data_IF_335796495053
#
_entry.id   IF_335796495053
#
_cell.length_a   1.000
_cell.length_b   1.000
_cell.length_c   1.000
_cell.angle_alpha   90.00
_cell.angle_beta   90.00
_cell.angle_gamma   90.00
#
_symmetry.space_group_name_H-M   'P 1'
#
loop_
_entity.id
_entity.type
_entity.pdbx_description
1 polymer ?
#
# COMPACT_ATOMS: atom_id res chain seq x y z
N UNK A 1 -5.15 25.90 8.84
CA UNK A 1 -5.48 25.48 6.95
C UNK A 1 -4.70 23.57 7.05
N UNK A 2 -3.27 23.50 7.68
CA UNK A 2 -2.80 22.09 7.41
C UNK A 2 -3.32 21.60 8.32
N UNK A 3 -3.99 21.35 9.85
CA UNK A 3 -4.29 21.04 10.71
C UNK A 3 -5.85 19.83 10.09
N UNK A 4 -6.59 21.15 9.49
CA UNK A 4 -7.75 20.60 9.17
C UNK A 4 -7.71 19.36 7.64
N UNK A 5 -6.49 19.35 7.06
CA UNK A 5 -6.30 18.93 5.68
C UNK A 5 -5.42 17.67 6.67
N UNK A 6 -4.84 17.69 7.44
CA UNK A 6 -4.40 16.28 7.78
C UNK A 6 -5.11 15.42 8.48
N UNK A 7 -6.62 15.81 9.12
CA UNK A 7 -7.86 15.45 10.10
C UNK A 7 -8.91 14.96 8.56
N UNK A 8 -8.79 15.45 7.59
CA UNK A 8 -9.35 14.99 6.75
C UNK A 8 -9.37 13.45 6.73
N UNK A 9 -10.59 12.82 6.62
CA UNK A 9 -11.01 11.75 6.45
C UNK A 9 -10.21 10.97 5.02
N UNK A 10 -10.14 11.90 3.73
CA UNK A 10 -9.98 11.58 2.30
C UNK A 10 -8.67 11.45 2.71
N UNK A 11 -7.81 12.52 3.58
CA UNK A 11 -6.30 12.60 2.96
C UNK A 11 -5.70 11.40 3.94
N UNK A 12 -5.92 11.11 4.86
CA UNK A 12 -5.67 9.59 6.04
C UNK A 12 -6.05 8.48 5.08
N UNK A 13 -6.96 8.53 4.39
CA UNK A 13 -7.41 7.16 3.47
C UNK A 13 -6.43 6.65 2.10
N UNK A 14 -6.97 7.75 1.88
CA UNK A 14 -6.03 7.81 0.25
C UNK A 14 -4.76 8.46 -0.17
N UNK A 15 -4.43 9.82 0.86
CA UNK A 15 -3.10 10.68 0.41
C UNK A 15 -2.27 9.71 0.76
N UNK A 16 -2.38 9.93 2.08
CA UNK A 16 -1.39 9.48 2.82
C UNK A 16 -0.65 8.11 2.90
N UNK A 17 -1.13 6.84 2.46
CA UNK A 17 -1.14 5.50 2.33
C UNK A 17 -0.41 5.63 1.21
N UNK A 18 -1.11 6.37 0.09
CA UNK A 18 -0.29 6.47 -1.42
C UNK A 18 1.54 7.28 -1.22
N UNK A 19 1.84 8.14 -0.44
CA UNK A 19 2.82 8.95 -0.31
C UNK A 19 3.75 7.77 0.44
N UNK A 20 3.04 7.07 1.61
CA UNK A 20 3.83 6.49 2.68
C UNK A 20 4.27 5.11 1.44
N UNK A 21 3.28 4.72 0.10
CA UNK A 21 3.68 3.88 -0.52
C UNK A 21 4.88 4.31 -1.12
N UNK A 22 5.23 5.08 -2.17
CA UNK A 22 6.08 5.94 -2.51
C UNK A 22 7.17 5.91 -2.02
N UNK A 23 7.42 6.71 -1.10
CA UNK A 23 8.44 6.92 -0.03
C UNK A 23 9.04 5.68 0.04
N UNK A 24 8.23 4.58 0.87
CA UNK A 24 9.22 2.84 0.81
C UNK A 24 9.99 2.35 -0.21
N UNK A 25 9.94 2.83 -1.60
CA UNK A 25 10.65 2.18 -2.49
C UNK A 25 12.18 2.57 -2.44
N UNK A 26 12.33 4.07 -2.25
CA UNK A 26 13.79 4.33 -1.72
C UNK A 26 14.33 3.51 -1.00
N UNK A 27 13.76 2.27 0.13
CA UNK A 27 14.30 1.35 0.75
C UNK A 27 15.32 0.47 -0.12
N UNK A 28 14.84 0.06 -1.73
CA UNK A 28 15.16 -0.59 -2.14
C UNK A 28 16.18 -0.53 -3.06
N UNK A 29 17.01 -1.11 -3.89
CA UNK A 29 17.92 -0.46 -4.96
C UNK A 29 17.59 0.50 -6.11
N UNK A 30 18.09 1.17 -6.33
CA UNK A 30 19.75 1.78 -6.29
C UNK A 30 19.73 2.26 -5.00
N UNK A 31 18.87 3.87 -4.05
CA UNK A 31 18.74 4.20 -3.35
C UNK A 31 19.20 3.08 -1.73
N UNK A 32 19.08 2.10 -1.40
CA UNK A 32 19.40 1.37 -0.54
C UNK A 32 19.01 2.07 0.95
N UNK A 33 17.85 3.01 1.16
CA UNK A 33 18.02 3.89 2.42
C UNK A 33 17.04 2.97 3.12
N UNK A 34 17.48 1.33 3.51
CA UNK A 34 16.21 0.47 4.23
C UNK A 34 15.69 1.26 5.76
N UNK A 35 16.49 2.10 5.78
CA UNK A 35 15.95 2.46 7.78
C UNK A 35 15.00 3.17 7.90
N UNK A 36 14.06 3.61 5.98
CA UNK A 36 12.61 4.84 5.81
C UNK A 36 11.92 3.54 6.34
N UNK A 37 12.12 2.23 6.21
CA UNK A 37 11.13 0.97 6.02
C UNK A 37 10.63 1.04 7.82
N UNK A 38 11.73 1.17 8.79
CA UNK A 38 11.47 1.36 9.78
C UNK A 38 10.37 2.66 10.61
N UNK A 39 10.59 3.49 9.75
CA UNK A 39 9.33 4.66 9.75
C UNK A 39 7.82 3.88 9.38
N UNK A 40 8.29 3.83 7.77
CA UNK A 40 7.11 3.48 7.47
C UNK A 40 6.37 2.35 7.29
N UNK A 41 6.74 1.10 7.85
CA UNK A 41 5.83 0.11 8.05
C UNK A 41 4.98 0.75 9.34
N UNK A 42 5.63 1.19 10.88
CA UNK A 42 4.93 1.36 11.88
C UNK A 42 3.84 2.30 11.44
N UNK A 43 4.27 3.61 10.55
CA UNK A 43 3.40 4.91 10.36
C UNK A 43 1.82 3.66 9.53
N UNK A 44 2.22 3.40 8.48
CA UNK A 44 1.32 2.63 7.97
C UNK A 44 0.13 1.74 8.80
N UNK A 45 1.12 0.83 9.65
CA UNK A 45 0.05 0.26 11.40
C UNK A 45 -0.59 1.47 12.10
N UNK A 46 -0.56 2.35 12.24
CA UNK A 46 -0.95 3.33 13.09
C UNK A 46 -1.87 3.89 12.23
N UNK A 47 -2.22 4.41 11.31
CA UNK A 47 -2.86 4.66 10.24
C UNK A 47 -4.46 3.37 10.10
N UNK A 48 -3.79 2.11 9.81
CA UNK A 48 -4.58 1.34 9.95
C UNK A 48 -5.48 1.03 11.78
N UNK A 49 -4.70 1.24 12.55
CA UNK A 49 -5.38 0.82 13.69
C UNK A 49 -5.76 1.96 14.01
N UNK A 50 -6.08 3.37 13.81
CA UNK A 50 -6.14 4.71 14.17
C UNK A 50 -7.83 4.73 12.93
N UNK A 51 -7.77 4.29 12.01
CA UNK A 51 -9.09 3.89 10.92
C UNK A 51 -9.86 2.76 11.69
N UNK A 52 -9.46 2.21 11.96
CA UNK A 52 -10.45 0.60 12.94
C UNK A 52 -10.90 1.72 14.04
N UNK A 53 -9.96 2.29 14.81
CA UNK A 53 -10.45 2.05 16.20
C UNK A 53 -11.72 3.50 16.10
N UNK A 54 -11.49 4.53 15.10
CA UNK A 54 -12.38 5.71 15.19
C UNK A 54 -14.16 5.25 14.50
N UNK A 55 -13.27 4.13 13.45
CA UNK A 55 -14.74 3.58 12.23
C UNK A 55 -15.51 2.82 13.55
N UNK A 56 -15.31 2.18 14.54
CA UNK A 56 -15.89 0.89 15.30
C UNK A 56 -16.85 1.79 16.25
N UNK A 57 -16.71 3.11 16.65
CA UNK A 57 -17.27 3.93 17.10
C UNK A 57 -18.62 4.92 16.78
N UNK A 58 -18.88 4.69 15.66
CA UNK A 58 -19.39 5.55 14.89
C UNK A 58 -20.97 4.93 14.10
N UNK A 59 -20.72 3.38 13.96
CA UNK A 59 -21.90 2.97 13.63
C UNK A 59 -22.02 1.37 13.42
N UNK A 60 -23.18 0.50 13.66
CA UNK A 60 -23.09 -1.07 14.05
C UNK A 60 -22.90 -2.10 12.43
N UNK A 61 -22.37 -0.77 11.33
CA UNK A 61 -22.42 -1.11 9.88
C UNK A 61 -20.70 -1.39 9.45
N UNK A 62 -20.00 -2.24 9.30
CA UNK A 62 -18.02 -2.56 9.50
C UNK A 62 -17.84 -1.32 8.47
N UNK A 63 -18.19 -0.56 7.80
CA UNK A 63 -17.29 0.75 6.88
C UNK A 63 -16.10 0.50 7.07
N UNK A 64 -15.37 0.53 8.38
CA UNK A 64 -13.97 0.66 8.02
C UNK A 64 -13.55 -0.21 7.56
N UNK A 65 -13.66 -1.72 7.49
CA UNK A 65 -13.05 -2.79 6.29
C UNK A 65 -12.78 -2.16 4.95
N UNK A 66 -14.14 -1.11 4.38
CA UNK A 66 -13.84 -0.93 3.23
C UNK A 66 -12.76 0.14 3.54
N UNK A 67 -12.98 1.22 4.28
CA UNK A 67 -11.06 2.04 3.90
C UNK A 67 -10.20 1.36 4.54
N UNK A 68 -9.96 0.43 4.92
CA UNK A 68 -9.12 -0.65 5.72
C UNK A 68 -8.34 -0.98 4.20
N UNK A 69 -9.28 -1.56 3.07
CA UNK A 69 -8.74 -1.76 2.13
C UNK A 69 -8.30 -0.54 1.00
N UNK A 70 -9.05 0.19 0.76
CA UNK A 70 -8.60 1.73 0.60
C UNK A 70 -7.15 2.04 0.86
N UNK A 71 -6.84 1.77 2.05
CA UNK A 71 -5.52 2.31 3.16
C UNK A 71 -4.20 1.45 2.11
N UNK A 72 -4.44 0.10 2.49
CA UNK A 72 -3.81 -1.34 1.58
C UNK A 72 -3.59 -0.44 0.26
N UNK A 73 -4.60 -0.39 -0.19
CA UNK A 73 -4.74 -0.15 -1.75
C UNK A 73 -4.09 0.91 -2.56
N UNK A 74 -4.51 1.94 -2.42
CA UNK A 74 -3.44 3.36 -2.37
C UNK A 74 -2.27 3.15 -1.94
N UNK A 75 -2.10 2.43 -0.37
CA UNK A 75 -0.22 2.40 -0.07
C UNK A 75 0.33 1.31 -1.21
N UNK A 76 -0.19 0.33 -1.81
CA UNK A 76 0.42 -0.53 -2.36
C UNK A 76 -0.06 0.53 -3.99
N UNK A 77 -0.42 0.96 -4.40
CA UNK A 77 -0.60 1.54 -6.01
C UNK A 77 0.74 2.83 -5.73
N UNK A 78 0.98 3.56 -4.48
CA UNK A 78 1.79 4.38 -4.46
C UNK A 78 3.42 3.82 -4.71
N UNK A 79 3.25 2.83 -3.73
CA UNK A 79 4.96 1.54 -3.82
C UNK A 79 4.95 0.78 -5.14
N UNK A 80 3.90 -0.03 -6.25
CA UNK A 80 4.51 -0.19 -7.33
C UNK A 80 4.68 0.60 -8.32
N UNK A 81 3.91 1.68 -8.03
CA UNK A 81 4.08 3.35 -8.71
C UNK A 81 5.62 3.46 -9.34
N UNK A 82 5.95 3.75 -8.04
CA UNK A 82 7.21 4.54 -8.20
C UNK A 82 8.14 3.31 -8.33
N UNK A 83 7.71 1.71 -7.79
CA UNK A 83 8.57 0.67 -7.89
C UNK A 83 8.78 0.11 -8.98
N UNK A 84 7.49 0.23 -10.00
CA UNK A 84 7.61 -0.31 -10.95
C UNK A 84 7.54 0.54 -12.64
N UNK A 85 7.74 1.97 -12.24
CA UNK A 85 7.79 2.74 -13.72
C UNK A 85 8.74 1.85 -14.36
N UNK A 86 9.95 1.49 -14.30
CA UNK A 86 10.95 1.16 -15.16
C UNK A 86 10.63 0.00 -16.35
N UNK A 87 9.55 -0.87 -15.98
CA UNK A 87 9.25 -1.95 -16.73
C UNK A 87 8.44 -1.40 -17.88
N UNK A 88 7.85 -0.36 -17.86
CA UNK A 88 7.19 0.70 -18.95
C UNK A 88 8.27 1.07 -19.58
N UNK A 89 9.41 1.47 -19.34
CA UNK A 89 10.83 1.84 -20.03
C UNK A 89 11.27 0.58 -21.33
N UNK A 90 10.59 -0.72 -20.93
CA UNK A 90 11.10 -1.91 -21.52
C UNK A 90 10.46 -1.77 -22.70
N UNK A 91 9.59 -1.46 -22.75
CA UNK A 91 8.37 -1.16 -24.03
C UNK A 91 8.52 -0.56 -25.24
N UNK A 92 10.05 0.59 -24.64
CA UNK A 92 10.61 1.40 -25.84
C UNK A 92 11.10 0.91 -26.91
N UNK A 93 11.32 -0.14 -26.49
CA UNK A 93 12.56 -1.01 -27.71
C UNK A 93 11.67 -1.27 -28.60
N UNK A 94 10.34 -1.17 -28.49
CA UNK A 94 9.91 -2.01 -29.82
C UNK A 94 8.39 -0.85 -29.99
N UNK A 95 8.71 -0.24 -31.30
CA UNK A 95 7.66 0.48 -31.98
C UNK A 95 6.17 0.53 -31.53
N UNK A 96 5.82 -0.70 -31.64
CA UNK A 96 4.33 -1.26 -31.77
C UNK A 96 4.09 -1.44 -30.27
N UNK A 97 5.06 -1.54 -29.42
CA UNK A 97 4.80 -1.25 -27.77
C UNK A 97 4.70 0.03 -27.44
N UNK A 98 5.11 1.06 -27.59
CA UNK A 98 5.03 2.36 -27.71
C UNK A 98 3.69 2.58 -26.79
N UNK A 99 2.57 2.50 -27.49
CA UNK A 99 1.57 2.66 -27.08
C UNK A 99 1.11 2.51 -26.15
N UNK A 100 1.68 0.75 -25.93
CA UNK A 100 1.07 0.49 -24.26
C UNK A 100 1.70 0.77 -22.83
N UNK A 101 2.93 1.54 -23.01
CA UNK A 101 3.38 2.45 -22.04
C UNK A 101 2.40 2.83 -20.71
N UNK A 102 1.29 3.97 -21.44
CA UNK A 102 1.01 4.61 -20.28
C UNK A 102 -0.28 3.72 -19.55
N UNK A 103 -0.49 2.80 -20.22
CA UNK A 103 -1.39 1.64 -20.13
C UNK A 103 -0.96 0.61 -18.88
N UNK A 104 0.36 0.31 -19.13
CA UNK A 104 1.34 -0.58 -18.24
C UNK A 104 1.84 0.71 -16.90
N UNK A 105 2.04 2.27 -16.97
CA UNK A 105 2.23 2.33 -15.66
C UNK A 105 1.32 2.57 -14.52
N UNK A 106 -0.24 2.77 -15.33
CA UNK A 106 -0.80 2.80 -14.85
C UNK A 106 -2.12 1.46 -14.25
N UNK A 107 -2.25 0.56 -14.85
CA UNK A 107 -2.45 -0.78 -14.93
C UNK A 107 -1.83 -1.80 -13.69
N UNK A 108 -0.78 -1.78 -14.20
CA UNK A 108 -0.04 -2.46 -13.77
C UNK A 108 0.38 -2.09 -11.89
N UNK A 109 0.65 -1.05 -11.92
CA UNK A 109 0.20 -0.60 -9.80
C UNK A 109 -0.89 -0.96 -9.67
N UNK A 110 -2.28 -0.23 -10.58
CA UNK A 110 -3.18 -1.06 -9.73
C UNK A 110 -4.18 -2.11 -9.34
N UNK A 111 -3.38 -2.93 -9.89
CA UNK A 111 -3.85 -4.73 -10.33
C UNK A 111 -3.04 -4.87 -8.81
N UNK A 112 -1.51 -4.57 -9.17
CA UNK A 112 -0.49 -5.08 -7.29
C UNK A 112 -1.24 -4.56 -6.67
N UNK A 113 -1.63 -3.05 -6.71
CA UNK A 113 -2.38 -2.53 -5.03
C UNK A 113 -3.07 -3.52 -4.84
N UNK A 114 -4.52 -4.00 -5.58
CA UNK A 114 -4.65 -5.33 -5.15
C UNK A 114 -4.41 -6.18 -3.61
N UNK A 115 -3.47 -6.56 -3.66
CA UNK A 115 -2.70 -7.83 -3.10
C UNK A 115 -2.80 -6.93 -2.17
N UNK A 116 -1.67 -5.49 -1.43
CA UNK A 116 -2.21 -5.08 -0.35
C UNK A 116 -3.12 -4.37 0.57
N UNK A 117 -3.99 -3.88 -0.76
CA UNK A 117 -5.57 -4.18 0.29
C UNK A 117 -6.14 -4.67 0.23
N UNK A 118 -6.51 -6.17 0.29
CA UNK A 118 -6.69 -7.58 0.80
C UNK A 118 -6.03 -7.51 1.59
N UNK A 119 -4.55 -7.69 1.63
CA UNK A 119 -4.00 -7.79 3.22
C UNK A 119 -4.45 -6.58 4.26
N UNK A 120 -4.41 -5.92 3.91
CA UNK A 120 -5.25 -4.75 4.97
C UNK A 120 -6.39 -4.84 5.24
N UNK A 121 -7.43 -5.57 4.21
CA UNK A 121 -8.77 -6.17 4.39
C UNK A 121 -8.73 -7.19 5.19
N UNK A 122 -8.12 -8.06 5.32
CA UNK A 122 -7.90 -9.23 5.97
C UNK A 122 -7.67 -8.73 7.92
N UNK A 123 -6.72 -8.35 7.69
CA UNK A 123 -6.19 -8.09 9.23
C UNK A 123 -7.13 -6.67 9.93
N UNK A 124 -8.24 -6.18 9.03
CA UNK A 124 -9.10 -5.46 10.15
C UNK A 124 -9.58 -5.71 11.19
N UNK A 125 -9.88 -7.22 11.64
CA UNK A 125 -10.54 -7.43 12.39
C UNK A 125 -9.78 -7.66 13.74
N UNK A 126 -8.76 -8.21 13.10
CA UNK A 126 -7.30 -8.28 14.10
C UNK A 126 -6.67 -7.35 15.08
N UNK A 127 -6.75 -5.89 14.08
CA UNK A 127 -5.77 -5.14 14.57
C UNK A 127 -6.44 -4.18 15.75
N UNK A 128 -5.28 -4.28 16.98
CA UNK A 128 -5.55 -3.49 18.02
C UNK A 128 -4.13 -2.65 17.72
N UNK A 129 -4.42 -1.69 18.89
CA UNK A 129 -2.43 -0.68 18.99
C UNK A 129 -2.01 -1.71 20.07
N UNK A 130 -1.32 -3.04 20.35
CA UNK A 130 -0.52 -3.77 20.37
C UNK A 130 0.81 -4.32 19.87
N UNK A 131 1.71 -4.47 20.38
CA UNK A 131 2.72 -5.51 20.02
C UNK A 131 2.18 -6.84 18.91
N UNK A 132 1.48 -7.59 19.52
CA UNK A 132 0.50 -8.60 18.84
C UNK A 132 0.16 -8.63 17.57
N UNK A 133 -0.77 -7.30 17.22
CA UNK A 133 -1.57 -6.95 16.05
C UNK A 133 -0.41 -6.53 15.09
N UNK A 134 0.67 -5.84 15.58
CA UNK A 134 1.94 -4.99 14.88
C UNK A 134 2.52 -6.08 14.04
N UNK A 135 3.17 -7.69 15.01
CA UNK A 135 3.52 -8.70 14.56
C UNK A 135 2.80 -9.36 13.65
N UNK A 136 1.73 -9.32 13.74
CA UNK A 136 0.13 -10.22 12.96
C UNK A 136 0.49 -8.77 11.27
N UNK A 137 0.39 -8.05 11.38
CA UNK A 137 0.74 -7.05 10.13
C UNK A 137 1.36 -7.37 9.41
N UNK A 138 2.62 -7.53 10.45
CA UNK A 138 4.12 -7.39 9.68
C UNK A 138 4.16 -9.03 8.53
N UNK A 139 3.82 -9.76 9.23
CA UNK A 139 3.22 -11.25 8.97
C UNK A 139 2.68 -11.40 8.17
N UNK A 140 1.32 -10.78 7.70
CA UNK A 140 0.32 -10.78 6.90
C UNK A 140 0.97 -9.94 5.59
N UNK A 141 1.54 -8.92 6.11
CA UNK A 141 2.08 -7.89 4.49
C UNK A 141 3.40 -8.94 3.89
N UNK A 142 4.32 -9.13 5.18
CA UNK A 142 5.10 -10.38 4.15
C UNK A 142 4.84 -11.69 3.17
N UNK A 143 3.49 -12.27 3.57
CA UNK A 143 3.36 -13.23 3.07
C UNK A 143 2.49 -12.81 2.19
N UNK A 144 1.72 -12.16 1.89
CA UNK A 144 1.26 -11.11 0.90
C UNK A 144 2.13 -11.18 -0.37
N UNK A 145 4.03 -10.65 -0.53
CA UNK A 145 4.38 -10.02 -1.08
C UNK A 145 4.77 -11.49 -1.27
N UNK A 146 5.28 -12.43 -0.33
CA UNK A 146 5.68 -13.70 -1.09
C UNK A 146 4.46 -14.08 -1.78
N UNK A 147 3.21 -14.35 -2.01
CA UNK A 147 2.14 -15.15 -2.79
C UNK A 147 2.01 -14.42 -3.85
N UNK A 148 2.42 -13.07 -3.73
CA UNK A 148 2.23 -11.90 -5.15
C UNK A 148 3.19 -12.58 -5.97
N UNK A 149 4.59 -12.57 -5.60
CA UNK A 149 5.62 -13.33 -5.74
C UNK A 149 5.55 -14.09 -6.76
N UNK A 150 4.96 -15.85 -6.51
CA UNK A 150 5.06 -16.63 -6.61
C UNK A 150 3.98 -17.05 -7.51
N UNK A 151 2.82 -16.32 -7.47
CA UNK A 151 1.65 -16.03 -8.29
C UNK A 151 1.88 -15.69 -9.46
N UNK A 152 2.46 -14.81 -9.72
CA UNK A 152 3.14 -13.44 -10.74
C UNK A 152 4.15 -13.99 -11.81
N UNK A 153 5.47 -15.34 -11.30
CA UNK A 153 6.28 -15.78 -12.13
C UNK A 153 7.07 -15.24 -11.45
N UNK A 154 7.35 -15.06 -10.27
CA UNK A 154 8.97 -14.26 -9.69
C UNK A 154 9.07 -13.29 -9.40
N UNK A 155 8.17 -12.30 -9.72
CA UNK A 155 8.82 -10.61 -9.77
C UNK A 155 8.62 -10.03 -8.78
N UNK A 156 9.73 -9.95 -8.15
CA UNK A 156 9.71 -9.06 -6.92
C UNK A 156 9.09 -7.95 -6.48
#
# INVERSE_FOLDING_TARGET
MLEKILNSRSFIIFSLPFFLGLISVFSFQPFNFTFINFIIIPALFLVITYVQKRSKNIYRKKPYLRNLFFIGYFFGIGFFLSGTYWISYSLTFDENLKLLIPFSIILIPLFLGLFFGFASLFLGPFMRNNYSSFFLFCLIFSLTDYLRGNILSGFP
#
